data_IF_871094552586
#
_entry.id   IF_871094552586
#
_cell.length_a   1.000
_cell.length_b   1.000
_cell.length_c   1.000
_cell.angle_alpha   90.00
_cell.angle_beta   90.00
_cell.angle_gamma   90.00
#
_symmetry.space_group_name_H-M   'P 1'
#
loop_
_entity.id
_entity.type
_entity.pdbx_description
1 polymer ?
#
# COMPACT_ATOMS: atom_id res chain seq x y z
N UNK A 1 17.35 25.28 -13.18
CA UNK A 1 15.87 24.03 -12.73
C UNK A 1 14.89 24.68 -12.63
N UNK A 2 13.66 24.60 -13.13
CA UNK A 2 12.23 25.31 -13.20
C UNK A 2 12.05 24.93 -11.52
N UNK A 3 11.22 26.14 -10.87
CA UNK A 3 10.57 26.14 -9.58
C UNK A 3 9.89 25.13 -9.32
N UNK A 4 8.80 24.69 -10.95
CA UNK A 4 7.71 23.21 -10.78
C UNK A 4 8.34 21.83 -10.58
N UNK A 5 9.29 21.77 -11.18
CA UNK A 5 10.56 20.68 -10.96
C UNK A 5 11.18 20.86 -9.90
N UNK A 6 11.32 21.32 -8.92
CA UNK A 6 12.35 21.65 -7.96
C UNK A 6 10.84 21.49 -6.37
N UNK A 7 10.02 21.62 -6.87
CA UNK A 7 8.52 21.17 -5.79
C UNK A 7 8.46 19.78 -6.14
N UNK A 8 8.31 19.60 -7.27
CA UNK A 8 7.55 18.25 -7.80
C UNK A 8 8.72 17.42 -6.77
N UNK A 9 10.12 17.43 -7.10
CA UNK A 9 11.13 16.28 -6.17
C UNK A 9 11.07 16.80 -4.91
N UNK A 10 10.81 18.09 -4.24
CA UNK A 10 10.67 18.42 -3.24
C UNK A 10 9.35 17.44 -2.40
N UNK A 11 8.36 17.23 -2.81
CA UNK A 11 7.34 16.72 -2.81
C UNK A 11 7.10 15.11 -3.01
N UNK A 12 8.13 14.39 -3.78
CA UNK A 12 8.07 12.77 -3.56
C UNK A 12 9.14 12.33 -2.94
N UNK A 13 10.23 13.69 -2.20
CA UNK A 13 11.32 13.02 -1.55
C UNK A 13 10.08 13.28 -0.19
N UNK A 14 9.20 13.83 0.18
CA UNK A 14 8.74 13.81 1.69
C UNK A 14 7.94 12.77 1.97
N UNK A 15 7.45 12.80 0.38
CA UNK A 15 6.19 11.02 0.30
C UNK A 15 6.91 9.83 0.42
N UNK A 16 8.34 9.67 0.20
CA UNK A 16 8.92 8.08 0.23
C UNK A 16 9.40 8.44 1.20
N UNK A 17 9.61 9.49 1.90
CA UNK A 17 10.52 9.56 3.71
C UNK A 17 9.26 9.00 4.35
N UNK A 18 7.77 9.68 4.46
CA UNK A 18 6.74 9.27 5.08
C UNK A 18 6.46 7.82 4.51
N UNK A 19 6.13 7.31 3.54
CA UNK A 19 6.19 5.67 2.87
C UNK A 19 7.07 5.00 3.73
N UNK A 20 7.94 5.32 3.90
CA UNK A 20 9.29 4.73 5.01
C UNK A 20 8.89 4.65 6.54
N UNK A 21 8.60 5.59 6.63
CA UNK A 21 8.91 5.90 8.16
C UNK A 21 7.27 5.46 8.74
N UNK A 22 6.30 5.70 8.00
CA UNK A 22 4.76 5.11 8.18
C UNK A 22 4.67 4.28 9.05
N UNK A 23 5.34 2.63 8.21
CA UNK A 23 5.03 1.45 8.28
C UNK A 23 5.79 1.29 9.48
N UNK A 24 6.60 1.48 9.68
CA UNK A 24 7.23 1.42 10.79
C UNK A 24 6.79 1.86 12.07
N UNK A 25 6.31 2.67 12.32
CA UNK A 25 4.80 3.42 13.06
C UNK A 25 3.61 2.18 13.23
N UNK A 26 3.25 1.75 12.37
CA UNK A 26 2.10 1.06 12.26
C UNK A 26 2.62 -0.62 13.06
N UNK A 27 3.81 -0.93 12.40
CA UNK A 27 4.12 -2.10 12.93
C UNK A 27 4.43 -2.05 14.19
N UNK A 28 4.48 -1.42 15.26
CA UNK A 28 4.40 -1.09 16.43
C UNK A 28 3.11 -1.96 16.93
N UNK A 29 1.64 -1.97 16.47
CA UNK A 29 0.80 -2.64 16.82
C UNK A 29 0.38 -3.62 16.05
N UNK A 30 0.20 -4.34 16.86
CA UNK A 30 -0.89 -6.08 16.14
C UNK A 30 -1.63 -5.92 15.25
N UNK A 31 -1.28 -6.17 13.89
CA UNK A 31 -2.59 -6.48 12.88
C UNK A 31 -2.51 -4.90 12.17
N UNK A 32 -2.15 -4.00 12.26
CA UNK A 32 -2.32 -3.04 11.66
C UNK A 32 -1.75 -2.38 10.28
N UNK A 33 -1.29 -3.37 9.79
CA UNK A 33 -0.57 -3.17 8.32
C UNK A 33 -1.60 -3.72 7.43
N UNK A 34 -2.11 -4.72 7.79
CA UNK A 34 -3.02 -5.49 7.09
C UNK A 34 -4.25 -4.48 6.79
N UNK A 35 -4.88 -3.46 8.08
CA UNK A 35 -5.69 -2.51 7.72
C UNK A 35 -5.25 -1.02 6.82
N UNK A 36 -4.52 -0.53 7.07
CA UNK A 36 -3.86 0.62 6.80
C UNK A 36 -3.32 0.59 5.77
N UNK A 37 -2.34 -0.66 4.98
CA UNK A 37 -1.51 -0.49 4.18
C UNK A 37 -0.82 1.12 4.41
N UNK A 38 -0.31 1.09 5.55
CA UNK A 38 0.10 2.60 5.73
C UNK A 38 1.64 2.94 4.90
N UNK A 39 2.30 2.36 3.59
CA UNK A 39 3.13 2.56 3.16
C UNK A 39 2.58 2.98 1.48
N UNK A 40 1.26 2.84 0.92
CA UNK A 40 0.28 2.87 -0.30
C UNK A 40 0.38 4.19 -0.27
N UNK A 41 -0.69 4.75 1.16
CA UNK A 41 -1.28 6.15 0.88
C UNK A 41 -0.13 7.30 0.77
N UNK A 42 1.40 7.50 1.20
CA UNK A 42 2.67 8.48 0.85
C UNK A 42 2.69 8.29 -0.72
N UNK A 43 2.28 7.04 -1.30
CA UNK A 43 2.62 6.82 -2.61
C UNK A 43 1.56 7.12 -3.37
N UNK A 44 0.55 6.86 -3.10
CA UNK A 44 -0.53 7.32 -4.14
C UNK A 44 -0.39 8.83 -4.02
N UNK A 45 -1.00 9.81 -2.70
CA UNK A 45 -0.07 10.91 -2.91
C UNK A 45 0.98 11.75 -3.25
N UNK A 46 2.15 10.79 -3.55
CA UNK A 46 2.94 11.52 -4.31
C UNK A 46 2.70 11.39 -5.71
N UNK A 47 1.65 10.61 -6.41
CA UNK A 47 1.43 10.30 -8.22
C UNK A 47 0.65 11.56 -8.34
N UNK A 48 -0.63 11.79 -7.05
CA UNK A 48 -1.30 12.66 -7.51
C UNK A 48 -0.63 14.24 -7.02
N UNK A 49 0.10 14.56 -6.29
CA UNK A 49 0.74 16.20 -6.29
C UNK A 49 1.84 15.97 -6.99
N UNK A 50 3.03 15.36 -7.10
CA UNK A 50 4.06 15.71 -8.08
C UNK A 50 3.58 15.05 -9.54
N UNK A 51 2.67 14.21 -10.14
CA UNK A 51 2.27 14.02 -11.84
C UNK A 51 3.14 12.48 -11.47
N UNK A 52 2.65 12.32 -12.68
CA UNK A 52 2.84 10.50 -13.32
C UNK A 52 3.95 9.96 -13.18
N UNK A 53 5.02 10.83 -13.73
CA UNK A 53 6.72 10.02 -13.96
C UNK A 53 6.83 10.14 -12.16
N UNK A 54 7.18 11.04 -11.55
CA UNK A 54 7.17 11.26 -10.24
C UNK A 54 6.25 10.15 -9.24
N UNK A 55 5.37 9.82 -9.65
CA UNK A 55 4.47 8.84 -8.75
C UNK A 55 5.01 7.41 -8.52
N UNK A 56 5.66 7.38 -10.40
CA UNK A 56 5.89 6.17 -10.68
C UNK A 56 7.45 5.99 -9.71
N UNK A 57 8.57 6.76 -9.88
CA UNK A 57 9.64 6.89 -9.36
C UNK A 57 9.60 6.53 -7.35
N UNK A 58 8.52 7.45 -6.91
CA UNK A 58 8.22 7.19 -5.75
C UNK A 58 7.57 5.35 -5.40
N UNK A 59 6.96 5.11 -6.34
CA UNK A 59 6.09 3.61 -5.90
C UNK A 59 7.42 2.54 -6.14
N UNK A 60 8.22 2.92 -6.74
CA UNK A 60 9.45 1.92 -7.12
C UNK A 60 10.57 2.34 -5.65
N UNK A 61 10.55 3.65 -5.96
CA UNK A 61 11.87 3.79 -4.99
C UNK A 61 11.44 3.92 -2.95
N UNK A 62 10.05 3.94 -3.02
CA UNK A 62 9.69 3.67 -1.62
C UNK A 62 10.15 2.31 -1.06
N UNK A 63 9.45 1.05 -1.69
CA UNK A 63 9.77 0.05 -0.90
C UNK A 63 11.09 -0.15 -0.95
N UNK A 64 11.75 0.11 -2.15
CA UNK A 64 13.04 -0.62 -2.02
C UNK A 64 13.96 -0.04 -0.89
N UNK A 65 13.69 1.39 -0.65
CA UNK A 65 14.43 2.01 0.50
C UNK A 65 13.89 1.59 1.33
N UNK A 66 12.60 1.07 1.92
CA UNK A 66 12.17 0.38 3.13
C UNK A 66 12.77 -0.80 3.59
N UNK A 67 12.87 -1.59 2.23
CA UNK A 67 13.38 -2.89 2.38
C UNK A 67 15.10 -3.01 2.76
N UNK A 68 15.64 -1.62 2.10
CA UNK A 68 16.90 -1.60 2.44
C UNK A 68 17.23 -1.52 4.31
N UNK A 69 16.50 -0.47 4.17
CA UNK A 69 16.88 0.43 6.14
C UNK A 69 16.20 -0.73 7.16
N UNK A 70 14.50 -1.33 6.84
CA UNK A 70 13.68 -1.93 8.01
C UNK A 70 13.78 -3.58 7.42
N UNK A 71 14.63 -4.02 6.34
CA UNK A 71 14.17 -5.49 6.53
C UNK A 71 12.43 -5.80 5.32
N UNK A 72 12.03 -5.26 5.39
CA UNK A 72 10.59 -5.07 5.26
C UNK A 72 9.42 -4.04 3.89
N UNK A 73 9.79 -5.17 3.11
CA UNK A 73 8.98 -6.32 2.71
C UNK A 73 10.29 -6.98 2.67
N UNK A 74 10.23 -8.52 2.90
CA UNK A 74 11.66 -9.50 2.23
C UNK A 74 11.46 -9.54 0.93
N UNK A 75 12.85 -9.76 0.57
CA UNK A 75 13.17 -9.82 -0.86
C UNK A 75 12.75 -11.37 -1.20
N UNK A 76 11.90 -10.65 -2.37
CA UNK A 76 11.05 -11.81 -2.82
C UNK A 76 9.81 -11.88 -3.50
N UNK A 77 9.17 -12.98 -4.33
CA UNK A 77 7.74 -12.80 -4.97
C UNK A 77 6.81 -11.54 -4.16
N UNK A 78 6.75 -11.11 -3.32
CA UNK A 78 6.27 -10.09 -2.40
C UNK A 78 6.60 -8.55 -2.72
N UNK A 79 8.41 -8.67 -2.68
CA UNK A 79 8.49 -7.12 -2.84
C UNK A 79 8.84 -6.96 -4.31
N UNK A 80 8.27 -8.08 -5.54
CA UNK A 80 8.54 -7.28 -6.85
C UNK A 80 6.90 -7.51 -7.13
N UNK A 81 5.21 -7.82 -6.15
CA UNK A 81 4.38 -7.70 -7.04
C UNK A 81 4.17 -6.11 -5.99
N UNK A 82 4.83 -5.70 -4.51
CA UNK A 82 4.38 -4.51 -4.91
C UNK A 82 5.13 -3.23 -5.11
N UNK A 83 6.44 -3.85 -5.92
CA UNK A 83 6.43 -2.37 -6.52
C UNK A 83 6.00 -2.39 -7.87
N UNK A 84 5.63 -3.49 -8.58
CA UNK A 84 4.48 -3.23 -9.99
C UNK A 84 3.58 -2.64 -9.54
N UNK A 85 2.72 -2.82 -8.06
CA UNK A 85 1.58 -2.28 -7.56
C UNK A 85 1.39 -0.90 -7.55
N UNK A 86 2.64 -0.93 -6.73
CA UNK A 86 2.65 0.58 -6.34
C UNK A 86 3.27 1.63 -7.21
N UNK A 87 3.77 1.54 -8.08
CA UNK A 87 4.30 2.00 -9.51
C UNK A 87 3.23 2.30 -10.35
N UNK A 88 1.97 1.06 -10.80
CA UNK A 88 1.00 1.03 -10.95
C UNK A 88 -0.16 2.22 -10.65
N UNK A 89 -0.04 2.36 -9.36
CA UNK A 89 -1.00 2.79 -8.64
C UNK A 89 -0.30 4.72 -8.80
N UNK A 90 0.75 5.13 -8.31
CA UNK A 90 0.98 6.07 -8.50
C UNK A 90 1.22 6.54 -9.50
N UNK A 91 1.14 6.14 -10.95
CA UNK A 91 0.50 6.32 -12.11
C UNK A 91 -0.30 6.75 -12.28
N UNK A 92 -1.32 5.72 -12.28
CA UNK A 92 -2.85 5.78 -12.24
C UNK A 92 -3.15 6.96 -11.47
N UNK A 93 -3.47 6.90 -10.75
CA UNK A 93 -3.20 7.83 -9.80
C UNK A 93 -3.49 9.23 -10.20
N UNK A 94 -1.99 9.99 -10.96
CA UNK A 94 -1.62 10.83 -11.52
C UNK A 94 -2.26 10.90 -12.75
N UNK A 95 -2.95 10.10 -13.56
CA UNK A 95 -3.66 10.30 -15.08
C UNK A 95 -5.33 10.59 -14.36
N UNK A 96 -5.70 10.17 -13.47
CA UNK A 96 -7.11 9.98 -13.13
C UNK A 96 -7.59 11.15 -12.10
N UNK A 97 -6.36 11.71 -11.43
CA UNK A 97 -7.01 12.77 -10.78
C UNK A 97 -5.92 13.94 -11.10
N UNK A 98 -6.38 14.35 -12.00
CA UNK A 98 -5.73 15.42 -12.56
C UNK A 98 -4.80 16.31 -11.89
N UNK A 99 -3.38 16.46 -11.67
CA UNK A 99 -2.85 17.75 -11.15
C UNK A 99 -3.27 19.03 -11.27
N UNK A 100 -4.04 19.38 -11.10
CA UNK A 100 -4.54 21.03 -11.51
C UNK A 100 -6.10 21.31 -10.63
N UNK A 101 -6.87 20.18 -10.55
CA UNK A 101 -8.29 20.62 -10.21
C UNK A 101 -8.04 20.53 -8.44
N UNK A 102 -8.54 21.40 -7.86
CA UNK A 102 -8.76 21.03 -6.23
C UNK A 102 -9.70 19.63 -5.81
N UNK A 103 -10.74 19.80 -6.88
CA UNK A 103 -11.68 18.61 -7.34
C UNK A 103 -10.65 17.47 -6.73
N UNK A 104 -9.60 17.17 -7.50
CA UNK A 104 -8.67 16.03 -7.68
C UNK A 104 -8.20 15.07 -6.46
N UNK A 105 -7.53 16.19 -5.33
CA UNK A 105 -7.33 15.91 -4.01
C UNK A 105 -8.73 15.72 -3.00
N UNK A 106 -9.92 16.01 -3.49
CA UNK A 106 -11.47 16.27 -2.37
C UNK A 106 -11.52 14.47 -2.84
N UNK A 107 -11.62 14.59 -4.61
CA UNK A 107 -12.27 13.06 -4.35
C UNK A 107 -11.14 12.00 -4.28
N UNK A 108 -9.76 11.97 -4.33
CA UNK A 108 -8.92 10.92 -3.28
C UNK A 108 -9.08 10.76 -2.36
N UNK A 109 -9.10 12.08 -1.34
CA UNK A 109 -8.96 11.95 -0.14
C UNK A 109 -10.76 11.01 0.44
N UNK A 110 -11.87 11.42 -0.10
CA UNK A 110 -13.23 10.71 -0.24
C UNK A 110 -12.96 9.25 -0.71
N UNK A 111 -12.66 9.10 -1.91
CA UNK A 111 -12.17 7.47 -2.27
C UNK A 111 -11.13 6.70 -0.92
N UNK A 112 -9.93 7.11 -0.66
CA UNK A 112 -8.96 6.37 0.07
C UNK A 112 -9.66 6.00 1.17
N UNK A 113 -10.73 7.29 2.09
CA UNK A 113 -11.44 6.55 3.29
C UNK A 113 -12.24 6.47 3.53
N UNK A 114 -13.49 7.27 2.62
CA UNK A 114 -15.48 6.96 2.98
C UNK A 114 -15.49 5.79 2.02
N UNK A 115 -15.01 5.48 1.21
CA UNK A 115 -15.43 4.12 -0.01
C UNK A 115 -14.43 2.96 0.78
N UNK A 116 -13.05 3.40 1.07
CA UNK A 116 -12.37 2.34 1.84
C UNK A 116 -12.79 1.61 3.15
N UNK A 117 -13.49 2.53 4.36
CA UNK A 117 -14.23 2.12 5.29
C UNK A 117 -15.62 0.77 5.20
N UNK A 118 -15.72 1.10 4.09
CA UNK A 118 -17.40 -0.45 4.04
C UNK A 118 -16.42 -1.54 4.04
N UNK A 119 -15.49 -1.61 3.12
CA UNK A 119 -14.85 -2.41 2.24
C UNK A 119 -13.75 -3.36 3.69
N UNK A 120 -13.32 -2.67 4.35
CA UNK A 120 -12.58 -2.82 5.65
C UNK A 120 -13.67 -3.76 6.64
N UNK A 121 -14.59 -2.98 6.77
CA UNK A 121 -15.79 -3.57 7.51
C UNK A 121 -16.30 -4.56 7.11
N UNK A 122 -16.77 -4.92 5.39
CA UNK A 122 -17.39 -6.11 5.02
C UNK A 122 -15.44 -7.50 4.85
N UNK A 123 -14.33 -6.97 4.60
CA UNK A 123 -13.46 -7.47 5.36
C UNK A 123 -13.36 -8.09 6.49
N UNK A 124 -13.16 -7.75 7.61
CA UNK A 124 -12.95 -8.16 9.08
C UNK A 124 -14.62 -9.41 9.21
N UNK A 125 -15.77 -9.41 8.27
CA UNK A 125 -16.91 -9.93 8.90
C UNK A 125 -16.78 -11.03 7.68
N UNK A 126 -16.16 -10.95 6.42
CA UNK A 126 -16.11 -11.74 5.32
C UNK A 126 -15.35 -13.12 5.92
N UNK A 127 -13.77 -12.68 6.31
CA UNK A 127 -12.66 -13.56 6.25
C UNK A 127 -12.76 -14.05 7.55
N UNK A 128 -13.35 -14.08 8.63
CA UNK A 128 -14.03 -14.75 9.24
C UNK A 128 -15.08 -15.79 9.39
N UNK A 129 -15.73 -15.25 8.69
CA UNK A 129 -17.32 -16.22 8.21
C UNK A 129 -16.57 -17.12 7.14
N UNK A 130 -15.78 -17.05 6.06
CA UNK A 130 -15.14 -17.70 5.17
C UNK A 130 -14.31 -18.81 5.74
N UNK A 131 -13.31 -18.43 7.20
CA UNK A 131 -12.66 -19.49 7.34
C UNK A 131 -13.79 -20.23 8.31
N UNK A 132 -14.74 -19.74 9.29
CA UNK A 132 -15.50 -21.34 9.39
C UNK A 132 -16.26 -22.41 8.67
N UNK A 133 -16.69 -21.24 7.55
CA UNK A 133 -17.38 -22.40 6.63
C UNK A 133 -16.06 -23.07 6.25
N UNK A 134 -15.03 -23.03 5.91
CA UNK A 134 -13.97 -23.71 5.37
C UNK A 134 -13.15 -24.64 6.80
N UNK A 135 -13.65 -24.20 7.73
CA UNK A 135 -13.07 -25.45 9.12
C UNK A 135 -14.08 -26.48 9.06
N UNK A 136 -15.55 -25.71 9.24
CA UNK A 136 -16.66 -26.71 8.62
C UNK A 136 -16.08 -28.01 7.76
N UNK A 137 -16.00 -27.45 6.57
CA UNK A 137 -15.68 -28.12 5.30
C UNK A 137 -14.42 -29.00 5.41
N UNK A 138 -13.77 -29.07 6.52
CA UNK A 138 -12.17 -29.48 6.89
C UNK A 138 -11.02 -29.59 5.70
N UNK A 139 -11.27 -28.26 5.63
CA UNK A 139 -10.60 -28.05 4.21
C UNK A 139 -9.45 -27.26 4.43
N UNK A 140 -9.32 -26.72 5.65
CA UNK A 140 -8.01 -25.80 6.13
C UNK A 140 -6.68 -26.43 6.22
N UNK A 141 -5.67 -25.51 5.55
CA UNK A 141 -4.58 -26.32 5.14
C UNK A 141 -3.50 -26.73 6.35
N UNK A 142 -4.27 -26.18 7.69
CA UNK A 142 -3.51 -26.72 8.93
C UNK A 142 -3.82 -28.22 9.44
N UNK A 143 -4.58 -29.19 8.69
CA UNK A 143 -5.02 -30.18 8.74
C UNK A 143 -3.58 -31.27 7.67
N UNK A 144 -3.07 -30.30 6.58
CA UNK A 144 -2.68 -31.05 5.67
C UNK A 144 -1.06 -31.15 6.32
N UNK A 145 -0.55 -29.80 7.05
CA UNK A 145 0.99 -29.96 7.88
C UNK A 145 0.56 -30.78 9.09
N UNK A 146 0.01 -31.45 9.58
CA UNK A 146 -0.46 -32.60 10.53
C UNK A 146 -0.12 -33.74 10.57
N UNK A 147 -0.52 -33.86 9.46
CA UNK A 147 -0.52 -35.11 8.49
C UNK A 147 0.89 -34.97 7.63
N UNK A 148 1.46 -34.46 7.49
CA UNK A 148 2.80 -34.39 6.72
C UNK A 148 3.87 -34.37 7.73
N UNK A 149 3.79 -34.37 9.09
CA UNK A 149 4.72 -34.48 10.19
C UNK A 149 4.21 -35.82 11.34
N UNK A 150 3.81 -36.55 11.12
CA UNK A 150 3.35 -38.19 11.21
C UNK A 150 3.62 -39.46 10.09
N UNK A 151 4.01 -38.92 9.40
CA UNK A 151 5.02 -39.55 8.19
C UNK A 151 6.30 -39.66 7.75
#
# INVERSE_FOLDING_TARGET
>A
MNRTRLRQLTLTAICIALGVVLPVLFHSIPRSGQIFLPMHLPVLLAGLLAGPGWGMVAGILTPLISTWITGMPPIGPILFAMLFELAAYGLVNAFIFSAGTGYGLQAWMTSSFVTGLPGIALQLVFVPLLYMVLAKAKLTPSRQLADKQTA
#
